data_IF_782430373459
#
_entry.id   IF_782430373459
#
_cell.length_a   1.000
_cell.length_b   1.000
_cell.length_c   1.000
_cell.angle_alpha   90.00
_cell.angle_beta   90.00
_cell.angle_gamma   90.00
#
_symmetry.space_group_name_H-M   'P 1'
#
loop_
_entity.id
_entity.type
_entity.pdbx_description
1 polymer ?
#
# COMPACT_ATOMS: atom_id res chain seq x y z
N UNK A 1 -2.61 12.67 -23.04
CA UNK A 1 -3.12 13.41 -21.46
C UNK A 1 -1.98 14.13 -21.22
N UNK A 2 -2.29 15.19 -20.32
CA UNK A 2 -1.45 16.30 -19.99
C UNK A 2 0.23 15.09 -19.38
N UNK A 3 -0.09 14.08 -18.90
CA UNK A 3 0.62 13.02 -18.29
C UNK A 3 1.27 12.52 -19.78
N UNK A 4 0.47 11.44 -20.37
CA UNK A 4 1.21 11.07 -21.56
C UNK A 4 2.05 11.96 -22.37
N UNK A 5 1.60 13.00 -22.40
CA UNK A 5 2.81 14.27 -23.58
C UNK A 5 4.07 14.48 -22.83
N UNK A 6 4.25 14.24 -21.39
CA UNK A 6 5.63 14.32 -21.24
C UNK A 6 6.70 12.93 -21.24
N UNK A 7 6.19 11.88 -21.80
CA UNK A 7 7.01 10.55 -22.15
C UNK A 7 7.40 10.55 -23.40
N UNK A 8 8.50 9.94 -24.24
CA UNK A 8 8.59 9.75 -25.37
C UNK A 8 7.93 8.06 -25.61
N UNK A 9 8.24 7.26 -24.61
CA UNK A 9 8.28 5.72 -24.50
C UNK A 9 6.72 5.69 -24.44
N UNK A 10 5.99 4.62 -25.16
CA UNK A 10 5.00 4.04 -24.97
C UNK A 10 4.62 3.55 -23.76
N UNK A 11 5.21 2.88 -23.51
CA UNK A 11 5.34 2.05 -22.18
C UNK A 11 4.88 3.02 -20.98
N UNK A 12 5.84 4.00 -20.78
CA UNK A 12 5.95 4.87 -19.99
C UNK A 12 4.63 5.83 -19.64
N UNK A 13 4.37 5.99 -20.79
CA UNK A 13 3.15 6.94 -21.22
C UNK A 13 1.83 6.29 -20.13
N UNK A 14 1.63 4.97 -20.40
CA UNK A 14 0.33 3.83 -19.94
C UNK A 14 1.07 3.38 -18.43
N UNK A 15 2.15 3.30 -18.27
CA UNK A 15 2.67 3.06 -17.18
C UNK A 15 2.09 4.07 -15.64
N UNK A 16 2.51 5.56 -16.30
CA UNK A 16 2.26 6.53 -15.44
C UNK A 16 0.57 7.35 -15.61
N UNK A 17 -0.30 7.14 -16.84
CA UNK A 17 -1.36 7.39 -17.03
C UNK A 17 -2.02 6.27 -15.88
N UNK A 18 -1.70 4.70 -16.00
CA UNK A 18 -2.11 3.98 -15.08
C UNK A 18 -1.47 4.13 -13.26
N UNK A 19 -0.48 4.56 -12.82
CA UNK A 19 -0.41 4.83 -11.85
C UNK A 19 -1.16 5.80 -11.62
N UNK A 20 -1.23 6.80 -11.98
CA UNK A 20 -2.03 8.32 -11.43
C UNK A 20 -3.72 8.14 -11.52
N UNK A 21 -3.98 7.32 -12.49
CA UNK A 21 -6.01 7.47 -12.73
C UNK A 21 -6.22 6.01 -13.05
N UNK A 22 -5.23 4.88 -12.77
CA UNK A 22 -5.52 3.40 -12.07
C UNK A 22 -6.22 2.82 -13.08
N UNK A 23 -5.91 3.10 -14.57
CA UNK A 23 -6.38 3.03 -15.95
C UNK A 23 -5.87 1.07 -16.12
N UNK A 24 -6.44 0.88 -17.20
CA UNK A 24 -6.15 -0.71 -17.27
C UNK A 24 -4.76 -1.04 -17.96
N UNK A 25 -3.60 -1.68 -16.98
CA UNK A 25 -2.14 -2.14 -17.79
C UNK A 25 -2.33 -2.92 -18.89
N UNK A 26 -1.69 -2.93 -19.71
CA UNK A 26 -1.46 -3.74 -20.82
C UNK A 26 -0.46 -4.95 -20.25
N UNK A 27 -1.30 -6.69 -20.51
CA UNK A 27 -0.59 -7.52 -19.81
C UNK A 27 0.57 -7.86 -19.73
N UNK A 28 1.64 -7.00 -20.97
CA UNK A 28 3.24 -7.23 -20.72
C UNK A 28 3.57 -6.37 -19.45
N UNK A 29 2.83 -5.06 -19.11
CA UNK A 29 3.31 -4.24 -17.94
C UNK A 29 3.25 -4.91 -16.92
N UNK A 30 1.37 -5.71 -16.55
CA UNK A 30 1.10 -6.12 -15.81
C UNK A 30 2.10 -6.99 -14.89
N UNK A 31 2.41 -8.02 -16.07
CA UNK A 31 3.61 -9.03 -15.68
C UNK A 31 4.72 -8.52 -15.65
N UNK A 32 5.30 -7.49 -16.11
CA UNK A 32 6.76 -7.19 -15.57
C UNK A 32 6.84 -6.89 -13.95
N UNK A 33 5.13 -5.72 -13.73
CA UNK A 33 4.91 -5.15 -12.42
C UNK A 33 4.92 -6.07 -11.35
N UNK A 34 4.41 -7.73 -11.53
CA UNK A 34 4.48 -8.73 -11.22
C UNK A 34 5.41 -9.87 -10.66
N UNK A 35 6.20 -9.44 -11.63
CA UNK A 35 7.40 -9.98 -11.86
C UNK A 35 8.56 -8.96 -10.31
N UNK A 36 8.69 -8.22 -10.72
CA UNK A 36 9.27 -7.29 -9.98
C UNK A 36 8.44 -6.89 -8.43
N UNK A 37 7.53 -7.48 -8.30
CA UNK A 37 6.69 -7.20 -7.05
C UNK A 37 5.95 -6.03 -6.04
N UNK A 38 6.10 -5.38 -7.76
CA UNK A 38 5.09 -3.86 -7.17
C UNK A 38 3.66 -4.00 -7.61
N UNK A 39 3.11 -4.86 -7.57
CA UNK A 39 1.87 -5.19 -7.45
C UNK A 39 1.03 -3.95 -6.93
N UNK A 40 1.64 -4.45 -5.08
CA UNK A 40 0.93 -3.76 -4.30
C UNK A 40 1.07 -2.25 -4.05
N UNK A 41 1.94 -1.56 -4.69
CA UNK A 41 2.44 0.14 -5.14
C UNK A 41 2.18 -0.07 -6.09
N UNK A 42 2.11 -0.21 -7.48
CA UNK A 42 1.04 0.13 -8.43
C UNK A 42 -0.11 0.17 -8.27
N UNK A 43 -0.69 -0.78 -7.47
CA UNK A 43 -1.97 -0.86 -7.21
C UNK A 43 -2.59 0.80 -6.35
N UNK A 44 -3.28 1.54 -7.17
CA UNK A 44 -3.39 3.18 -7.05
C UNK A 44 -4.30 2.34 -4.97
N UNK A 45 -3.13 2.27 -3.96
CA UNK A 45 -3.38 1.75 -2.39
C UNK A 45 -3.40 2.93 -1.54
N UNK A 46 -4.01 2.55 -0.40
CA UNK A 46 -3.87 3.26 1.23
C UNK A 46 -2.77 4.23 1.01
N UNK A 47 -1.83 3.22 0.90
CA UNK A 47 -0.29 4.40 0.49
C UNK A 47 -0.25 5.74 -0.57
N UNK A 48 -0.90 5.04 -1.64
CA UNK A 48 -0.66 6.21 -2.29
C UNK A 48 -1.81 7.21 -1.60
N UNK A 49 -2.88 6.71 -1.22
CA UNK A 49 -3.70 7.70 -0.57
C UNK A 49 -3.22 8.69 0.84
N UNK A 50 -2.44 8.06 1.38
CA UNK A 50 -1.88 8.87 2.79
C UNK A 50 -0.29 9.46 2.06
N UNK A 51 0.21 9.07 1.43
CA UNK A 51 1.32 9.83 0.52
C UNK A 51 0.35 11.17 -0.36
N UNK A 52 -0.66 11.31 -0.50
CA UNK A 52 -1.26 12.61 -1.17
C UNK A 52 -1.77 13.30 -0.21
N UNK A 53 -1.95 12.72 0.70
CA UNK A 53 -2.43 13.33 2.40
C UNK A 53 -1.55 14.19 2.48
N UNK A 54 -0.57 13.61 2.52
CA UNK A 54 0.93 13.36 3.21
C UNK A 54 1.43 14.79 2.61
N UNK A 55 0.77 14.83 1.70
CA UNK A 55 1.66 15.91 0.00
C UNK A 55 0.42 17.62 0.71
N UNK A 56 -0.64 17.14 0.99
CA UNK A 56 -1.45 17.84 0.93
C UNK A 56 -1.42 18.59 2.09
N UNK A 57 -0.73 17.93 3.66
CA UNK A 57 -0.70 18.85 4.89
C UNK A 57 0.99 19.49 4.19
N UNK A 58 1.71 18.92 3.63
CA UNK A 58 2.86 19.59 3.45
C UNK A 58 2.96 21.00 2.61
N UNK A 59 1.90 20.77 1.54
CA UNK A 59 1.59 22.03 0.56
C UNK A 59 0.86 23.26 1.16
N UNK A 60 -0.28 22.63 2.23
CA UNK A 60 -0.86 23.74 2.72
C UNK A 60 -1.08 24.06 4.07
N UNK A 61 0.01 23.29 4.98
CA UNK A 61 0.11 23.71 6.67
C UNK A 61 0.56 25.16 5.88
N UNK A 62 1.84 25.69 5.65
CA UNK A 62 2.13 26.89 5.58
C UNK A 62 2.01 27.94 5.98
N UNK A 63 0.98 27.68 4.36
CA UNK A 63 -0.17 29.30 4.10
C UNK A 63 -1.43 29.13 5.30
N UNK A 64 -1.78 27.81 5.31
CA UNK A 64 -3.17 27.47 6.68
C UNK A 64 -2.39 28.31 7.93
N UNK A 65 -1.31 27.96 8.41
CA UNK A 65 -1.01 28.32 9.63
C UNK A 65 -0.83 29.93 9.68
N UNK A 66 -0.08 30.73 8.63
CA UNK A 66 -0.07 31.94 8.28
C UNK A 66 -1.68 32.46 8.85
N UNK A 67 -2.69 32.17 7.81
CA UNK A 67 -3.89 32.59 8.32
C UNK A 67 -4.69 32.33 9.33
N UNK A 68 -4.54 31.10 9.51
CA UNK A 68 -5.03 30.99 10.97
C UNK A 68 -4.48 31.60 12.76
N UNK A 69 -3.42 31.70 12.26
CA UNK A 69 -2.35 32.62 13.54
C UNK A 69 -3.38 33.95 13.24
N UNK A 70 -3.10 35.13 12.38
CA UNK A 70 -3.69 35.92 12.71
C UNK A 70 -5.41 35.68 12.82
N UNK A 71 -6.75 35.04 12.05
CA UNK A 71 -8.12 35.09 12.11
C UNK A 71 -8.86 33.81 12.88
N UNK A 72 -7.58 33.06 12.99
CA UNK A 72 -8.64 31.99 13.76
C UNK A 72 -7.92 31.35 14.70
N UNK A 73 -6.92 31.47 15.85
CA UNK A 73 -6.54 30.97 16.52
C UNK A 73 -6.80 29.71 17.15
N UNK A 74 -8.26 29.83 17.69
CA UNK A 74 -9.05 28.68 18.84
C UNK A 74 -9.07 27.61 17.85
N UNK A 75 -9.02 27.08 16.25
CA UNK A 75 -9.40 26.32 15.90
C UNK A 75 -8.04 24.78 15.39
N UNK A 76 -8.97 23.62 15.29
CA UNK A 76 -7.99 23.21 15.45
C UNK A 76 -7.55 22.57 13.75
N UNK A 77 -5.99 23.23 13.77
CA UNK A 77 -5.14 22.82 12.38
C UNK A 77 -5.50 21.67 11.83
N UNK A 78 -4.71 20.91 12.29
CA UNK A 78 -5.00 19.27 11.80
C UNK A 78 -6.46 18.78 11.57
N UNK A 79 -7.34 19.11 11.66
CA UNK A 79 -8.43 18.60 11.78
C UNK A 79 -9.11 19.49 10.29
N UNK A 80 -8.69 20.51 10.69
CA UNK A 80 -9.38 21.27 9.23
C UNK A 80 -8.57 20.75 7.94
N UNK A 81 -7.20 20.97 7.78
CA UNK A 81 -6.20 20.29 6.84
C UNK A 81 -6.83 19.01 6.49
N UNK A 82 -6.75 17.81 7.49
CA UNK A 82 -7.44 16.87 7.19
C UNK A 82 -8.48 16.82 6.56
N UNK A 83 -9.78 17.38 6.68
CA UNK A 83 -11.22 17.25 6.60
C UNK A 83 -11.30 18.15 4.82
N UNK A 84 -10.00 18.99 4.50
CA UNK A 84 -9.81 19.45 3.30
C UNK A 84 -9.30 18.49 2.54
N UNK A 85 -8.22 17.39 3.12
CA UNK A 85 -7.79 16.71 2.37
C UNK A 85 -8.21 15.65 1.82
N UNK A 86 -9.28 15.29 2.90
CA UNK A 86 -10.57 14.06 2.60
C UNK A 86 -12.02 14.55 1.51
N UNK A 87 -12.02 15.83 1.17
CA UNK A 87 -12.98 16.49 0.63
C UNK A 87 -12.11 16.29 -0.87
N UNK A 88 -10.55 16.52 -0.97
CA UNK A 88 -9.87 16.17 -2.15
C UNK A 88 -9.71 14.74 -2.49
N UNK A 89 -9.76 14.02 -1.54
CA UNK A 89 -9.49 12.59 -1.84
C UNK A 89 -10.64 12.20 -2.60
N UNK A 90 -11.60 12.32 -2.22
CA UNK A 90 -13.34 11.89 -2.43
C UNK A 90 -12.81 12.39 -4.12
N UNK A 91 -12.83 14.09 -4.27
CA UNK A 91 -13.06 14.51 -5.63
C UNK A 91 -11.78 13.60 -6.29
N UNK A 92 -10.72 13.63 -6.13
CA UNK A 92 -9.31 12.27 -6.83
C UNK A 92 -10.25 11.01 -7.29
N UNK A 93 -11.00 10.81 -5.91
CA UNK A 93 -12.13 9.37 -6.53
C UNK A 93 -12.48 9.76 -7.48
N UNK A 94 -13.27 10.30 -7.89
CA UNK A 94 -14.01 10.38 -8.86
C UNK A 94 -13.24 10.47 -10.03
N UNK A 95 -12.33 11.04 -10.02
CA UNK A 95 -11.18 11.06 -11.31
C UNK A 95 -10.42 9.87 -11.62
N UNK A 96 -10.26 9.38 -10.52
CA UNK A 96 -9.89 8.14 -10.84
C UNK A 96 -10.91 6.94 -11.11
N UNK A 97 -12.25 7.32 -10.97
CA UNK A 97 -13.24 6.30 -12.04
C UNK A 97 -13.51 5.39 -10.85
N UNK A 98 -13.47 6.17 -9.48
CA UNK A 98 -13.83 4.96 -8.34
C UNK A 98 -13.40 3.47 -8.02
N UNK A 99 -11.67 3.75 -8.43
CA UNK A 99 -11.24 2.11 -8.18
C UNK A 99 -11.12 1.49 -7.25
N UNK A 100 -11.37 0.17 -7.18
CA UNK A 100 -11.83 -0.57 -6.15
C UNK A 100 -11.19 -0.56 -4.93
N UNK A 101 -9.36 -0.40 -4.98
CA UNK A 101 -8.32 -0.41 -4.25
C UNK A 101 -8.63 0.73 -3.46
N UNK A 102 -8.64 1.67 -4.30
CA UNK A 102 -8.54 3.48 -3.56
C UNK A 102 -10.04 3.44 -3.00
N UNK A 103 -10.84 2.99 -3.54
CA UNK A 103 -12.34 3.02 -2.50
C UNK A 103 -12.21 2.69 -0.96
N UNK A 104 -11.25 1.23 -1.06
CA UNK A 104 -11.32 0.88 0.34
C UNK A 104 -10.51 1.50 1.75
N UNK A 105 -9.36 2.30 0.26
CA UNK A 105 -8.39 2.79 1.06
C UNK A 105 -9.41 4.26 1.98
N UNK A 106 -10.21 4.88 1.06
CA UNK A 106 -11.11 5.75 1.08
C UNK A 106 -12.34 5.75 2.20
N UNK A 107 -12.96 4.35 2.30
CA UNK A 107 -13.78 4.53 3.26
C UNK A 107 -12.44 4.04 4.79
N UNK A 108 -11.53 3.45 4.81
CA UNK A 108 -10.28 3.34 5.82
C UNK A 108 -10.16 4.75 6.40
N UNK A 109 -10.11 5.41 5.66
CA UNK A 109 -9.25 6.61 6.13
C UNK A 109 -10.57 7.41 6.50
N UNK A 110 -12.13 7.47 6.13
CA UNK A 110 -12.82 8.35 6.15
C UNK A 110 -13.62 7.63 7.67
N UNK A 111 -13.22 6.23 7.99
CA UNK A 111 -13.91 5.72 9.67
C UNK A 111 -12.89 6.26 10.32
N UNK A 112 -11.74 6.15 10.19
CA UNK A 112 -10.57 6.60 11.06
C UNK A 112 -10.70 7.47 11.59
N UNK A 113 -10.49 9.00 10.30
CA UNK A 113 -11.40 10.18 10.97
C UNK A 113 -12.54 10.57 11.71
N UNK A 114 -13.37 9.73 11.23
CA UNK A 114 -14.93 10.09 12.34
C UNK A 114 -14.44 9.29 13.94
N UNK A 115 -13.16 8.11 13.91
CA UNK A 115 -13.17 7.04 14.82
C UNK A 115 -12.42 8.31 15.86
N UNK A 116 -11.16 8.53 15.42
CA UNK A 116 -10.96 9.91 15.75
C UNK A 116 -11.23 11.33 16.28
N UNK A 117 -12.59 11.30 15.43
CA UNK A 117 -13.47 12.77 16.29
C UNK A 117 -14.02 12.24 17.47
N UNK A 118 -14.10 11.11 17.89
CA UNK A 118 -14.61 10.18 19.32
C UNK A 118 -13.49 9.86 20.14
N UNK A 119 -12.51 10.36 19.70
CA UNK A 119 -11.41 9.71 21.00
C UNK A 119 -11.18 8.45 20.98
N UNK A 120 -11.64 7.30 19.81
CA UNK A 120 -11.26 6.24 19.84
C UNK A 120 -10.28 5.94 18.76
N UNK A 121 -8.98 5.17 20.38
CA UNK A 121 -8.01 4.32 19.44
C UNK A 121 -8.55 3.72 18.29
N UNK A 122 -7.20 4.51 16.84
CA UNK A 122 -7.34 4.15 15.51
C UNK A 122 -6.57 2.79 15.21
N UNK A 123 -5.46 2.08 15.83
CA UNK A 123 -5.10 1.28 15.98
C UNK A 123 -5.29 0.13 16.96
N UNK A 124 -6.36 -0.65 16.48
CA UNK A 124 -7.34 -1.02 17.46
C UNK A 124 -7.90 -2.80 16.61
N UNK A 125 -8.22 -3.87 17.01
CA UNK A 125 -9.15 -4.55 15.79
C UNK A 125 -10.30 -4.56 15.72
N UNK A 126 -11.02 -3.83 17.24
CA UNK A 126 -12.02 -3.44 17.01
C UNK A 126 -12.33 -1.92 15.72
N UNK A 127 -11.33 -0.91 15.52
CA UNK A 127 -11.75 -0.55 15.02
C UNK A 127 -11.98 -1.41 12.97
N UNK A 128 -10.54 -1.89 12.82
CA UNK A 128 -10.68 -3.16 11.73
C UNK A 128 -12.05 -3.76 11.70
N UNK A 129 -12.82 -4.21 12.17
CA UNK A 129 -13.69 -5.16 12.28
C UNK A 129 -15.43 -4.50 11.88
N UNK A 130 -15.15 -3.14 12.65
CA UNK A 130 -15.56 -1.86 11.88
C UNK A 130 -15.54 -1.40 10.84
N UNK A 131 -14.11 -0.97 10.40
CA UNK A 131 -14.21 -0.92 8.74
C UNK A 131 -14.41 -2.20 7.80
N UNK A 132 -14.48 -2.70 8.14
CA UNK A 132 -15.10 -4.19 7.22
C UNK A 132 -16.58 -4.23 7.54
N UNK A 133 -17.51 -4.01 8.73
CA UNK A 133 -18.41 -4.00 8.33
C UNK A 133 -18.79 -2.85 7.95
N UNK A 134 -18.48 -2.27 7.48
CA UNK A 134 -19.11 -0.61 7.03
C UNK A 134 -18.71 -0.98 5.31
N UNK A 135 -17.53 -1.71 4.66
CA UNK A 135 -17.11 -1.64 3.61
C UNK A 135 -18.22 -3.16 3.09
N UNK A 136 -18.68 -3.67 4.14
CA UNK A 136 -19.67 -4.70 4.00
C UNK A 136 -20.86 -3.70 3.42
N UNK A 137 -21.53 -3.08 4.32
CA UNK A 137 -22.71 -2.57 4.16
C UNK A 137 -22.54 -1.51 2.98
N UNK A 138 -21.56 -1.00 2.65
CA UNK A 138 -21.65 -0.48 1.41
C UNK A 138 -21.64 -0.82 0.30
N UNK A 139 -21.27 -2.33 0.09
CA UNK A 139 -21.24 -3.17 -1.37
C UNK A 139 -21.30 -5.02 -0.15
N UNK A 140 -22.24 -5.22 -0.36
CA UNK A 140 -22.11 -6.75 -0.22
C UNK A 140 -21.55 -7.73 -1.19
N UNK A 141 -21.51 -7.50 -2.19
CA UNK A 141 -20.67 -8.17 -3.17
C UNK A 141 -18.62 -8.20 -2.78
N UNK A 142 -18.41 -7.32 -1.97
CA UNK A 142 -17.02 -7.06 -1.75
C UNK A 142 -16.72 -8.47 -1.15
N UNK A 143 -17.54 -8.83 -0.51
CA UNK A 143 -17.31 -10.03 0.40
C UNK A 143 -16.50 -10.95 -0.33
N UNK A 144 -17.12 -11.02 -1.49
CA UNK A 144 -16.69 -12.25 -2.66
C UNK A 144 -15.12 -11.53 -3.23
N UNK A 145 -14.96 -10.96 -2.68
CA UNK A 145 -13.48 -10.09 -3.91
C UNK A 145 -12.02 -10.58 -2.90
N UNK A 146 -11.39 -11.34 -3.70
CA UNK A 146 -10.15 -11.68 -3.26
C UNK A 146 -9.35 -10.23 -2.75
N UNK A 147 -9.31 -9.08 -3.47
CA UNK A 147 -8.62 -8.13 -3.44
C UNK A 147 -9.00 -7.58 -1.55
N UNK A 148 -10.67 -7.85 -1.45
CA UNK A 148 -10.83 -7.22 0.22
C UNK A 148 -9.83 -8.06 0.87
N UNK A 149 -10.19 -9.01 1.19
CA UNK A 149 -9.50 -10.23 1.91
C UNK A 149 -8.05 -9.94 1.99
N UNK A 150 -7.02 -9.92 1.11
CA UNK A 150 -6.08 -9.38 1.09
C UNK A 150 -5.59 -7.97 1.74
N UNK A 151 -6.34 -6.71 1.68
CA UNK A 151 -6.49 -5.94 1.93
C UNK A 151 -6.91 -5.91 3.98
N UNK A 152 -7.63 -6.25 4.33
CA UNK A 152 -7.82 -6.78 5.72
C UNK A 152 -6.86 -7.24 6.34
N UNK A 153 -6.01 -8.88 5.52
CA UNK A 153 -5.07 -9.65 6.26
C UNK A 153 -3.31 -8.50 5.91
N UNK A 154 -3.52 -7.64 5.40
CA UNK A 154 -2.35 -6.63 5.29
C UNK A 154 -2.91 -5.47 6.48
N UNK A 155 -3.39 -5.29 6.83
CA UNK A 155 -3.86 -4.88 7.57
C UNK A 155 -4.04 -5.18 9.19
N UNK A 156 -4.09 -6.08 9.29
CA UNK A 156 -4.45 -7.36 10.29
C UNK A 156 -3.00 -7.49 10.58
N UNK A 157 -1.87 -7.71 9.71
CA UNK A 157 0.07 -7.98 9.96
C UNK A 157 0.65 -6.69 10.28
N UNK A 158 -0.66 -5.25 9.92
CA UNK A 158 0.24 -4.05 10.44
C UNK A 158 0.02 -3.99 12.27
N UNK A 159 -1.12 -4.36 12.56
CA UNK A 159 -2.02 -4.56 13.82
C UNK A 159 -0.96 -5.32 14.47
N UNK A 160 -1.21 -6.60 14.14
CA UNK A 160 -0.15 -7.67 15.07
C UNK A 160 0.97 -7.10 15.18
N UNK A 161 2.12 -6.54 14.22
CA UNK A 161 3.34 -6.39 14.12
C UNK A 161 3.62 -5.36 15.46
N UNK A 162 2.45 -4.27 15.24
CA UNK A 162 2.72 -3.19 15.87
C UNK A 162 2.55 -3.19 17.12
N UNK A 163 1.57 -4.19 17.64
CA UNK A 163 1.52 -5.04 18.87
C UNK A 163 2.22 -5.86 19.82
N UNK A 164 3.02 -6.30 19.00
CA UNK A 164 4.22 -7.64 19.74
C UNK A 164 5.35 -6.90 19.66
N UNK A 165 5.71 -6.14 18.72
CA UNK A 165 6.80 -5.59 18.91
C UNK A 165 7.20 -3.83 18.89
N UNK A 166 7.96 -3.79 19.68
CA UNK A 166 8.02 -2.02 20.98
C UNK A 166 9.92 -1.75 20.50
N UNK A 167 9.72 -1.09 18.77
CA UNK A 167 11.01 -1.13 18.85
C UNK A 167 10.72 1.01 19.21
N UNK A 168 12.30 0.93 19.65
CA UNK A 168 12.58 2.16 20.80
C UNK A 168 12.63 3.48 19.40
N UNK A 169 13.07 3.50 18.24
CA UNK A 169 12.93 4.21 16.94
C UNK A 169 11.77 4.10 16.21
N UNK A 170 11.28 5.04 15.67
CA UNK A 170 10.35 5.06 14.48
C UNK A 170 10.91 3.97 13.32
N UNK A 171 11.66 4.53 12.79
CA UNK A 171 12.76 4.43 11.79
C UNK A 171 12.85 3.14 11.71
N UNK A 172 13.42 2.48 12.65
CA UNK A 172 13.33 0.96 12.85
C UNK A 172 12.19 0.33 13.33
N UNK A 173 10.76 0.47 13.56
CA UNK A 173 9.81 -0.01 13.33
C UNK A 173 8.91 0.35 11.65
N UNK A 174 9.45 0.88 11.13
CA UNK A 174 8.73 1.35 9.90
C UNK A 174 9.59 0.15 8.65
N UNK A 175 11.15 0.18 8.89
CA UNK A 175 11.78 -0.86 8.24
C UNK A 175 11.15 -2.33 8.43
N UNK A 176 11.04 -2.56 9.55
CA UNK A 176 11.07 -4.12 10.08
C UNK A 176 9.39 -4.53 9.79
N UNK A 177 8.77 -3.35 9.80
CA UNK A 177 6.98 -3.55 9.41
C UNK A 177 6.97 -3.62 8.13
N UNK A 178 7.82 -3.02 7.26
CA UNK A 178 7.96 -3.75 5.78
C UNK A 178 8.49 -5.04 5.42
N UNK A 179 9.29 -5.28 6.23
CA UNK A 179 10.09 -6.13 6.27
C UNK A 179 8.72 -7.81 6.33
N UNK A 180 8.19 -7.43 7.20
CA UNK A 180 7.14 -8.31 8.05
C UNK A 180 6.02 -8.53 7.37
N UNK A 181 5.59 -7.26 6.93
CA UNK A 181 4.26 -7.75 5.82
C UNK A 181 4.72 -8.06 4.75
N UNK A 182 5.85 -7.78 4.07
CA UNK A 182 6.42 -8.82 3.26
C UNK A 182 6.55 -9.79 2.98
N UNK A 183 6.79 -10.50 4.10
CA UNK A 183 7.17 -12.01 4.18
C UNK A 183 6.14 -12.50 4.52
N UNK A 184 5.53 -11.96 5.11
CA UNK A 184 3.92 -13.05 5.72
C UNK A 184 2.82 -12.44 4.43
N UNK A 185 2.47 -11.27 3.88
CA UNK A 185 1.99 -11.30 2.32
C UNK A 185 2.52 -12.26 1.68
N UNK A 186 3.84 -12.58 1.56
CA UNK A 186 4.28 -13.20 0.48
C UNK A 186 3.54 -14.99 0.48
N UNK A 187 3.67 -15.43 1.70
CA UNK A 187 2.96 -16.66 1.88
C UNK A 187 1.55 -16.77 1.33
N UNK A 188 0.85 -15.57 1.54
CA UNK A 188 -0.80 -15.57 1.29
C UNK A 188 -0.76 -15.17 -0.20
N UNK A 189 -0.40 -14.23 -1.06
CA UNK A 189 0.04 -14.15 -2.17
C UNK A 189 0.30 -15.21 -2.47
N UNK A 190 1.37 -16.02 -2.64
CA UNK A 190 1.75 -17.73 -3.42
C UNK A 190 0.27 -18.74 -3.44
N UNK A 191 0.02 -18.39 -2.19
CA UNK A 191 -1.42 -19.42 -2.44
C UNK A 191 -2.32 -19.16 -3.27
N UNK A 192 -2.65 -17.63 -3.31
CA UNK A 192 -4.08 -17.52 -4.66
C UNK A 192 -2.71 -17.58 -6.08
N UNK A 193 -2.14 -16.97 -5.77
CA UNK A 193 -0.96 -16.84 -7.53
C UNK A 193 0.15 -16.98 -7.15
N UNK A 194 0.33 -18.79 -7.78
CA UNK A 194 1.58 -19.17 -7.18
C UNK A 194 2.63 -18.89 -8.06
N UNK A 195 3.01 -17.40 -8.32
CA UNK A 195 4.38 -17.03 -8.70
C UNK A 195 5.25 -15.92 -7.90
N UNK A 196 6.32 -16.59 -8.07
CA UNK A 196 7.59 -16.24 -7.59
C UNK A 196 8.64 -15.93 -8.61
N UNK A 197 9.27 -14.90 -7.93
CA UNK A 197 10.81 -14.27 -8.81
C UNK A 197 11.96 -13.76 -7.90
N UNK A 198 13.07 -14.27 -7.59
CA UNK A 198 14.03 -12.98 -7.15
C UNK A 198 14.09 -11.94 -7.32
N UNK A 199 13.25 -11.14 -7.83
CA UNK A 199 13.35 -9.78 -8.30
C UNK A 199 12.28 -9.75 -6.98
N UNK A 200 11.42 -10.03 -6.50
CA UNK A 200 10.19 -9.88 -5.54
C UNK A 200 10.79 -9.52 -3.91
N UNK A 201 11.99 -9.97 -4.05
CA UNK A 201 12.83 -10.00 -2.72
C UNK A 201 13.30 -8.16 -2.25
N UNK A 202 13.30 -7.26 -2.98
CA UNK A 202 13.63 -6.31 -3.74
C UNK A 202 12.33 -5.22 -3.10
N UNK A 203 11.39 -5.88 -3.06
CA UNK A 203 9.86 -4.76 -3.08
C UNK A 203 9.60 -4.22 -1.55
N UNK A 204 10.19 -4.83 -0.53
CA UNK A 204 10.43 -4.01 0.65
C UNK A 204 11.18 -2.65 0.39
N UNK A 205 12.53 -2.79 -0.42
CA UNK A 205 13.12 -2.17 0.04
C UNK A 205 12.75 -0.60 -1.63
N UNK A 206 11.74 -1.12 -2.69
CA UNK A 206 11.45 -0.64 -3.70
C UNK A 206 10.53 -0.04 -3.13
N UNK A 207 9.49 -0.57 -2.15
CA UNK A 207 8.22 0.12 -1.50
C UNK A 207 8.99 1.38 -0.77
N UNK A 208 9.85 1.42 0.00
CA UNK A 208 10.33 2.48 0.74
C UNK A 208 10.71 3.53 -0.11
N UNK A 209 11.25 3.12 -1.38
CA UNK A 209 12.19 4.13 -2.42
C UNK A 209 10.54 4.65 -3.05
N UNK A 210 9.52 4.11 -3.23
CA UNK A 210 8.10 4.47 -3.54
C UNK A 210 7.53 5.18 -2.79
N UNK A 211 7.97 5.58 -1.81
CA UNK A 211 6.64 6.64 -0.65
C UNK A 211 7.59 7.47 -1.24
N UNK A 212 9.46 7.93 -1.18
CA UNK A 212 9.68 9.58 -2.08
C UNK A 212 9.27 9.30 -3.80
N UNK A 213 9.56 8.15 -4.31
CA UNK A 213 9.35 8.79 -5.78
C UNK A 213 8.34 8.97 -5.88
N UNK A 214 6.94 8.64 -5.70
CA UNK A 214 5.41 8.89 -6.01
C UNK A 214 5.52 10.77 -5.64
N UNK A 215 5.06 11.26 -4.55
CA UNK A 215 5.13 12.33 -4.54
C UNK A 215 5.90 13.42 -5.50
N UNK A 216 7.54 12.95 -5.27
CA UNK A 216 8.78 13.69 -6.45
C UNK A 216 7.69 13.88 -8.02
N UNK A 217 7.39 12.60 -8.20
CA UNK A 217 6.68 12.53 -9.33
C UNK A 217 5.19 13.23 -9.58
N UNK A 218 4.64 12.96 -9.09
CA UNK A 218 3.56 14.03 -8.57
C UNK A 218 4.10 15.39 -9.00
N UNK A 219 5.04 16.30 -8.57
CA UNK A 219 5.43 17.20 -8.28
C UNK A 219 6.10 17.79 -9.95
N UNK A 220 7.04 17.06 -10.28
CA UNK A 220 7.26 16.74 -11.09
C UNK A 220 6.73 17.14 -12.47
N UNK A 221 5.20 16.33 -12.38
CA UNK A 221 4.74 16.82 -13.55
C UNK A 221 3.33 17.56 -13.84
N UNK A 222 3.38 18.33 -12.97
CA UNK A 222 2.69 18.98 -12.30
C UNK A 222 3.35 20.30 -12.82
N UNK A 223 4.72 20.54 -12.54
CA UNK A 223 5.62 21.39 -13.24
C UNK A 223 6.10 21.07 -15.09
N UNK A 224 5.92 19.73 -15.30
CA UNK A 224 6.25 19.41 -17.11
C UNK A 224 7.80 18.81 -16.75
N UNK A 225 7.93 18.45 -15.88
CA UNK A 225 9.29 17.94 -15.68
C UNK A 225 9.14 16.30 -15.51
N UNK A 226 8.16 15.11 -16.08
CA UNK A 226 7.85 14.04 -15.49
C UNK A 226 8.53 13.28 -15.89
N UNK A 227 9.53 13.61 -17.35
CA UNK A 227 10.62 12.62 -17.77
C UNK A 227 11.89 12.66 -17.55
N UNK A 228 11.85 12.86 -16.32
CA UNK A 228 13.24 13.50 -15.68
C UNK A 228 13.59 11.67 -15.12
N UNK A 229 13.03 10.94 -15.13
CA UNK A 229 13.09 9.33 -14.35
C UNK A 229 12.70 8.71 -15.64
N UNK A 230 12.87 8.87 -16.56
CA UNK A 230 12.29 8.08 -18.15
C UNK A 230 13.42 6.83 -18.59
N UNK A 231 14.99 7.75 -18.28
CA UNK A 231 15.70 6.86 -18.22
C UNK A 231 16.15 5.82 -17.31
N UNK A 232 15.93 5.73 -16.52
CA UNK A 232 15.91 4.68 -15.15
C UNK A 232 14.87 3.79 -15.54
N UNK A 233 13.54 4.16 -15.75
CA UNK A 233 12.26 3.71 -15.57
C UNK A 233 12.51 2.28 -16.58
N UNK A 234 12.72 3.01 -18.09
CA UNK A 234 13.06 2.32 -19.32
C UNK A 234 13.89 1.57 -19.03
N UNK A 235 15.03 1.34 -18.64
CA UNK A 235 16.30 0.42 -17.72
C UNK A 235 15.47 -0.83 -17.43
N UNK A 236 14.87 -0.34 -15.68
CA UNK A 236 14.10 -1.40 -14.66
C UNK A 236 13.31 -2.16 -15.81
N UNK A 237 12.37 -1.59 -16.67
CA UNK A 237 11.30 -2.22 -17.62
C UNK A 237 11.83 -3.24 -19.04
N UNK A 238 13.12 -2.97 -19.08
CA UNK A 238 14.33 -3.69 -20.13
C UNK A 238 14.73 -5.07 -19.25
N UNK A 239 15.02 -4.95 -17.90
CA UNK A 239 15.64 -5.77 -17.18
C UNK A 239 14.44 -7.27 -17.62
N UNK A 240 14.99 -8.64 -18.05
CA UNK A 240 14.45 -9.87 -17.76
C UNK A 240 14.46 -10.55 -16.48
N UNK A 241 13.12 -10.73 -16.15
CA UNK A 241 12.95 -11.13 -14.36
C UNK A 241 12.27 -12.67 -14.81
N UNK A 242 13.34 -13.59 -14.69
CA UNK A 242 12.60 -15.02 -14.57
C UNK A 242 11.44 -14.98 -13.31
N UNK A 243 10.41 -15.49 -13.67
CA UNK A 243 9.13 -16.21 -12.56
C UNK A 243 9.06 -17.42 -13.06
N UNK A 244 9.19 -18.44 -11.39
CA UNK A 244 8.61 -19.64 -11.10
C UNK A 244 7.55 -19.83 -10.77
N UNK A 245 6.87 -21.23 -11.05
CA UNK A 245 5.44 -21.24 -10.20
C UNK A 245 5.54 -21.65 -9.16
N UNK A 246 5.62 -21.47 -8.12
CA UNK A 246 6.00 -21.66 -6.39
C UNK A 246 4.86 -21.93 -5.91
N UNK A 247 4.07 -23.11 -5.97
CA UNK A 247 2.81 -23.37 -4.59
C UNK A 247 3.30 -22.97 -3.61
N UNK A 248 2.21 -22.70 -2.64
CA UNK A 248 2.15 -22.89 -0.97
C UNK A 248 1.20 -24.08 -0.65
N UNK A 249 1.79 -24.95 -0.15
CA UNK A 249 1.70 -26.45 0.40
C UNK A 249 0.28 -26.18 1.55
N UNK A 250 -0.78 -26.60 0.63
CA UNK A 250 -1.86 -26.41 1.51
C UNK A 250 -2.14 -26.75 3.25
N UNK A 251 -1.49 -27.37 3.65
CA UNK A 251 -0.98 -27.99 5.07
C UNK A 251 -0.52 -26.99 5.60
N UNK A 252 0.73 -26.56 4.79
CA UNK A 252 1.38 -25.23 5.31
C UNK A 252 0.84 -24.04 5.55
N UNK A 253 0.04 -23.35 4.31
CA UNK A 253 -1.13 -22.66 4.38
C UNK A 253 -1.61 -22.40 5.50
N UNK A 254 -2.92 -23.79 5.67
CA UNK A 254 -3.65 -23.66 6.93
C UNK A 254 -2.81 -23.13 8.52
N UNK A 255 -1.65 -24.02 8.24
CA UNK A 255 -0.91 -23.90 9.72
C UNK A 255 -0.63 -22.55 9.93
N UNK A 256 -0.04 -21.93 8.72
CA UNK A 256 0.19 -20.33 8.74
C UNK A 256 -1.03 -19.18 8.96
N UNK A 257 -2.40 -20.03 8.65
CA UNK A 257 -3.39 -19.06 9.13
C UNK A 257 -3.58 -19.11 10.58
N UNK A 258 -3.51 -20.14 11.49
CA UNK A 258 -3.71 -20.83 12.39
C UNK A 258 -3.14 -19.90 13.89
N UNK A 259 -1.15 -19.84 13.06
CA UNK A 259 -0.29 -18.88 13.83
C UNK A 259 -0.85 -17.62 13.76
N UNK A 260 -0.86 -17.48 12.40
CA UNK A 260 -1.70 -15.57 12.13
C UNK A 260 -2.21 -15.15 13.50
N UNK A 261 -3.66 -15.99 13.50
CA UNK A 261 -4.84 -15.96 14.64
C UNK A 261 -3.66 -16.13 16.08
N UNK A 262 -2.98 -16.82 16.08
CA UNK A 262 -2.28 -17.53 17.55
C UNK A 262 -1.24 -15.78 17.81
N UNK A 263 -0.95 -15.16 16.65
CA UNK A 263 0.02 -14.23 17.13
C UNK A 263 -0.29 -13.13 17.69
N UNK A 264 -1.76 -12.60 17.67
CA UNK A 264 -2.38 -11.78 18.13
C UNK A 264 -2.18 -12.12 19.98
N UNK A 265 -2.75 -13.51 20.57
CA UNK A 265 -2.61 -13.67 21.97
C UNK A 265 -1.18 -14.42 22.36
N UNK A 266 -0.16 -13.99 21.57
CA UNK A 266 1.10 -14.62 22.01
C UNK A 266 2.19 -14.35 21.18
N UNK A 267 2.95 -14.16 22.11
CA UNK A 267 4.35 -13.46 21.58
C UNK A 267 5.14 -15.02 20.58
N UNK A 268 5.03 -15.90 20.71
CA UNK A 268 5.79 -17.16 20.72
C UNK A 268 5.10 -17.33 19.53
N UNK A 269 4.08 -17.49 19.11
CA UNK A 269 2.97 -17.15 17.81
C UNK A 269 3.80 -16.65 16.71
N UNK A 270 3.73 -15.01 17.09
CA UNK A 270 4.14 -14.17 16.47
C UNK A 270 5.58 -14.23 15.69
N UNK A 271 6.58 -14.46 16.54
CA UNK A 271 8.32 -15.10 16.34
C UNK A 271 8.17 -16.46 15.30
N UNK A 272 7.45 -17.28 15.57
CA UNK A 272 7.31 -18.54 14.66
C UNK A 272 6.48 -18.37 13.37
N UNK A 273 5.17 -17.27 13.42
CA UNK A 273 4.97 -16.37 12.18
C UNK A 273 6.10 -15.97 11.13
N UNK A 274 7.34 -15.39 12.29
CA UNK A 274 7.86 -14.75 11.29
C UNK A 274 8.85 -15.56 10.41
N UNK A 275 9.22 -16.65 11.72
CA UNK A 275 10.37 -17.68 11.35
C UNK A 275 9.97 -19.11 9.97
N UNK A 276 8.66 -18.88 10.11
CA UNK A 276 8.04 -19.36 9.12
C UNK A 276 7.61 -18.86 7.76
N UNK A 277 7.38 -17.85 7.43
CA UNK A 277 7.75 -16.87 6.70
C UNK A 277 9.19 -16.58 6.17
N UNK A 278 10.03 -16.49 6.87
CA UNK A 278 11.32 -16.22 6.47
C UNK A 278 11.69 -17.64 5.87
N UNK A 279 11.56 -18.72 6.56
CA UNK A 279 11.87 -19.75 5.75
C UNK A 279 11.40 -20.31 4.37
N UNK A 280 9.77 -19.79 4.65
CA UNK A 280 9.09 -20.59 3.33
C UNK A 280 10.31 -19.64 1.98
N UNK A 281 9.90 -18.48 2.36
CA UNK A 281 11.06 -17.32 1.66
C UNK A 281 12.38 -18.02 1.22
N UNK A 282 12.74 -18.44 1.93
CA UNK A 282 14.24 -19.08 2.14
C UNK A 282 14.58 -20.20 1.11
N UNK A 283 13.42 -21.18 1.28
CA UNK A 283 13.13 -22.58 0.17
C UNK A 283 13.20 -22.50 -1.04
N UNK A 284 12.14 -21.16 -1.50
CA UNK A 284 11.56 -20.62 -2.49
C UNK A 284 12.87 -20.06 -3.01
N UNK A 285 13.33 -19.35 -2.66
CA UNK A 285 14.83 -19.19 -3.38
C UNK A 285 15.58 -19.82 -3.33
N UNK A 286 16.16 -20.79 -2.83
CA UNK A 286 16.81 -21.71 -2.65
C UNK A 286 16.13 -22.73 -4.86
N UNK A 287 15.01 -22.93 -4.31
CA UNK A 287 14.43 -23.71 -5.78
C UNK A 287 14.23 -22.97 -6.95
N UNK A 288 14.74 -21.73 -6.62
CA UNK A 288 14.86 -20.55 -7.95
C UNK A 288 16.34 -20.90 -8.40
N UNK A 289 17.20 -21.07 -8.03
CA UNK A 289 18.89 -21.74 -8.39
C UNK A 289 18.84 -22.71 -8.87
#
# INVERSE_FOLDING_TARGET
TFIANQHNDERLKKLFVSLFFETRLPDFLQQKINEFGLSAVMSLSGLNLSLLVGLIFLVITPPYRYIQDIYFPYRNRNFDILLFALVVMIFYAYLAGFAKPFMRALIMALTAFILSLRGIKIINFTTLAVTLAIMIAFSPRSLFSIGLWLSVIGVYYIFIFLRQTNFSKVWQSYLFLGVFVFLAMSVIARFLFPLFSLAQLSSPITSVLFDFFYPIEVVLHIFGFGYLFDKLLTRGLDIDVSSLSIPTPELFFYIFLLLSVLSYFRKEAFWLLCFSSATFTAISVFVAF
#
